data_IF_108190638886
#
_entry.id   IF_108190638886
#
_cell.length_a   1.000
_cell.length_b   1.000
_cell.length_c   1.000
_cell.angle_alpha   90.00
_cell.angle_beta   90.00
_cell.angle_gamma   90.00
#
_symmetry.space_group_name_H-M   'P 1'
#
loop_
_entity.id
_entity.type
_entity.pdbx_description
1 polymer ?
#
# COMPACT_ATOMS: atom_id res chain seq x y z
N UNK A 1 23.94 4.10 3.05
CA UNK A 1 23.17 3.47 2.43
C UNK A 1 23.82 2.07 1.27
N UNK A 2 23.75 1.07 1.06
CA UNK A 2 23.80 0.55 0.22
C UNK A 2 23.21 0.94 -1.37
N UNK A 3 24.10 0.83 -2.33
CA UNK A 3 23.21 1.20 -3.39
C UNK A 3 22.40 0.07 -4.19
N UNK A 4 22.58 -1.12 -3.86
CA UNK A 4 21.37 -1.77 -4.00
C UNK A 4 19.89 -1.64 -3.26
N UNK A 5 19.97 -1.46 -2.05
CA UNK A 5 19.09 -1.35 -1.31
C UNK A 5 17.97 0.38 -1.66
N UNK A 6 19.08 1.05 -1.92
CA UNK A 6 18.16 2.33 -3.32
C UNK A 6 17.50 1.79 -4.38
N UNK A 7 18.39 1.01 -5.03
CA UNK A 7 17.96 0.53 -6.41
C UNK A 7 16.25 -0.14 -6.12
N UNK A 8 16.55 -1.05 -5.19
CA UNK A 8 15.60 -1.83 -4.87
C UNK A 8 14.00 -0.79 -4.50
N UNK A 9 14.32 0.23 -3.57
CA UNK A 9 13.40 1.29 -3.38
C UNK A 9 12.88 2.09 -4.82
N UNK A 10 13.48 2.08 -5.75
CA UNK A 10 13.18 2.77 -6.82
C UNK A 10 12.53 2.27 -7.92
N UNK A 11 12.96 1.00 -7.85
CA UNK A 11 12.18 -0.45 -8.71
C UNK A 11 10.58 -0.10 -7.85
N UNK A 12 10.99 -0.34 -7.13
CA UNK A 12 9.56 -0.65 -6.02
C UNK A 12 8.65 0.37 -6.31
N UNK A 13 9.10 2.11 -6.39
CA UNK A 13 8.59 3.52 -6.80
C UNK A 13 7.98 3.37 -7.88
N UNK A 14 8.85 3.21 -8.85
CA UNK A 14 8.37 2.69 -10.34
C UNK A 14 7.14 1.58 -10.45
N UNK A 15 6.76 0.28 -9.76
CA UNK A 15 6.22 -0.33 -9.81
C UNK A 15 4.57 0.50 -9.59
N UNK A 16 4.74 0.98 -8.00
CA UNK A 16 3.55 1.61 -8.14
C UNK A 16 3.34 3.04 -8.63
N UNK A 17 4.06 3.58 -9.56
CA UNK A 17 3.49 4.40 -10.29
C UNK A 17 3.30 3.90 -11.71
N UNK A 18 3.45 2.84 -12.00
CA UNK A 18 2.46 1.56 -12.91
C UNK A 18 1.30 1.27 -13.41
N UNK A 19 1.39 0.91 -11.92
CA UNK A 19 -0.06 0.52 -10.91
C UNK A 19 -0.88 1.63 -10.93
N UNK A 20 -0.69 3.10 -10.96
CA UNK A 20 -1.66 3.93 -10.97
C UNK A 20 -1.54 4.33 -12.51
N UNK A 21 -0.21 4.48 -13.31
CA UNK A 21 -0.77 4.34 -14.89
C UNK A 21 -1.66 3.75 -15.44
N UNK A 22 -1.84 2.31 -15.23
CA UNK A 22 -2.09 1.17 -15.58
C UNK A 22 -3.83 1.31 -15.16
N UNK A 23 -4.24 2.11 -13.69
CA UNK A 23 -5.89 2.29 -13.39
C UNK A 23 -6.50 3.00 -14.53
N UNK A 24 -5.02 4.26 -15.52
CA UNK A 24 -5.83 5.27 -16.20
C UNK A 24 -5.88 4.34 -17.42
N UNK A 25 -6.91 3.19 -17.67
CA UNK A 25 -6.99 2.54 -18.88
C UNK A 25 -7.69 3.13 -19.93
N UNK A 26 -8.93 3.58 -19.69
CA UNK A 26 -9.23 5.09 -20.87
C UNK A 26 -9.02 5.81 -21.40
N UNK A 27 -7.40 6.37 -20.57
CA UNK A 27 -6.94 7.18 -21.09
C UNK A 27 -5.56 7.08 -22.19
N UNK A 28 -5.18 5.73 -21.29
CA UNK A 28 -3.68 4.91 -21.89
C UNK A 28 -4.80 4.24 -23.68
N UNK A 29 -5.79 3.43 -22.96
CA UNK A 29 -6.19 2.89 -24.37
C UNK A 29 -5.50 1.17 -24.12
N UNK A 30 -5.66 -0.04 -24.91
CA UNK A 30 -5.44 -1.19 -24.57
C UNK A 30 -3.87 -1.57 -24.41
N UNK A 31 -3.00 -1.07 -25.65
CA UNK A 31 -1.81 -1.22 -26.45
C UNK A 31 -0.99 -0.66 -24.69
N UNK A 32 -0.88 0.27 -24.55
CA UNK A 32 -0.53 1.25 -23.26
C UNK A 32 -0.57 0.47 -22.18
N UNK A 33 -1.56 0.31 -21.68
CA UNK A 33 -2.27 -0.44 -20.54
C UNK A 33 -1.45 -1.76 -20.62
N UNK A 34 -1.79 -2.41 -21.13
CA UNK A 34 -0.65 -3.87 -21.24
C UNK A 34 0.42 -3.95 -21.24
N UNK A 35 1.24 -3.08 -21.90
CA UNK A 35 2.83 -2.79 -21.53
C UNK A 35 3.17 -2.52 -20.32
N UNK A 36 2.18 -1.43 -19.52
CA UNK A 36 2.56 -1.03 -18.48
C UNK A 36 2.31 -1.84 -17.49
N UNK A 37 0.91 -3.05 -17.99
CA UNK A 37 0.99 -4.12 -17.11
C UNK A 37 1.48 -5.23 -16.76
N UNK A 38 2.54 -5.32 -17.99
CA UNK A 38 3.29 -6.25 -17.98
C UNK A 38 5.10 -5.87 -17.64
N UNK A 39 5.36 -4.86 -17.78
CA UNK A 39 6.71 -3.97 -16.94
C UNK A 39 6.42 -4.09 -15.58
N UNK A 40 5.05 -3.93 -14.92
CA UNK A 40 4.93 -3.90 -13.97
C UNK A 40 5.05 -5.46 -13.03
N UNK A 41 4.68 -6.34 -13.96
CA UNK A 41 4.18 -7.64 -13.47
C UNK A 41 5.99 -7.95 -13.37
N UNK A 42 6.77 -7.76 -14.64
CA UNK A 42 8.45 -8.36 -14.15
C UNK A 42 9.18 -7.58 -13.41
N UNK A 43 8.41 -6.42 -12.77
CA UNK A 43 9.35 -5.22 -11.87
C UNK A 43 8.88 -6.37 -10.56
N UNK A 44 7.42 -6.66 -10.25
CA UNK A 44 6.83 -7.68 -9.22
C UNK A 44 7.71 -8.90 -9.01
N UNK A 45 7.66 -9.22 -10.00
CA UNK A 45 8.84 -10.57 -10.32
C UNK A 45 10.05 -10.82 -9.43
N UNK A 46 10.71 -9.45 -10.45
CA UNK A 46 12.54 -9.18 -9.65
C UNK A 46 12.00 -8.70 -8.17
N UNK A 47 11.40 -7.70 -7.65
CA UNK A 47 10.91 -7.33 -6.29
C UNK A 47 10.68 -8.89 -5.63
N UNK A 48 10.34 -9.62 -5.74
CA UNK A 48 9.92 -11.36 -5.08
C UNK A 48 10.83 -11.30 -4.68
N UNK A 49 11.61 -11.87 -5.83
CA UNK A 49 13.22 -13.00 -6.01
C UNK A 49 13.88 -12.00 -5.20
N UNK A 50 14.42 -10.89 -5.20
CA UNK A 50 15.04 -10.18 -4.80
C UNK A 50 15.48 -9.98 -3.11
N UNK A 51 13.71 -10.07 -2.65
CA UNK A 51 13.12 -10.60 -1.24
C UNK A 51 12.71 -11.79 -0.78
N UNK A 52 13.24 -12.33 -1.77
CA UNK A 52 13.36 -14.30 -1.48
C UNK A 52 13.39 -14.48 -0.33
N UNK A 53 14.67 -13.84 0.40
CA UNK A 53 14.93 -14.34 2.00
C UNK A 53 13.92 -14.10 3.14
N UNK A 54 13.07 -13.12 2.87
CA UNK A 54 11.95 -12.64 3.39
C UNK A 54 11.40 -14.27 3.90
N UNK A 55 10.73 -14.65 2.79
CA UNK A 55 10.10 -15.98 3.02
C UNK A 55 10.22 -16.97 3.82
N UNK A 56 11.99 -17.00 3.82
CA UNK A 56 12.52 -18.24 4.73
C UNK A 56 12.12 -17.85 6.40
N UNK A 57 12.91 -16.21 6.72
CA UNK A 57 12.24 -15.47 8.34
C UNK A 57 10.92 -15.71 8.52
N UNK A 58 9.87 -15.86 7.90
CA UNK A 58 8.38 -15.94 8.35
C UNK A 58 8.02 -17.13 9.50
N UNK A 59 8.84 -17.95 9.71
CA UNK A 59 9.01 -18.59 10.54
C UNK A 59 9.59 -18.55 12.30
N UNK A 60 10.02 -16.88 12.17
CA UNK A 60 10.76 -16.80 13.16
C UNK A 60 10.02 -15.06 14.14
N UNK A 61 8.95 -14.73 12.66
CA UNK A 61 8.19 -13.67 13.00
C UNK A 61 6.99 -13.82 13.47
N UNK A 62 6.92 -14.92 14.22
CA UNK A 62 5.43 -15.07 14.73
C UNK A 62 5.44 -14.22 16.20
N UNK A 63 6.40 -13.93 16.76
CA UNK A 63 6.03 -13.24 18.10
C UNK A 63 5.79 -11.97 18.10
N UNK A 64 6.01 -11.00 17.02
CA UNK A 64 5.38 -9.52 17.18
C UNK A 64 4.01 -9.57 16.44
N UNK A 65 2.95 -8.85 16.49
CA UNK A 65 1.28 -8.57 15.86
C UNK A 65 2.14 -8.12 14.81
N UNK A 66 2.87 -6.81 15.34
CA UNK A 66 2.68 -6.11 13.83
C UNK A 66 3.49 -7.11 12.25
N UNK A 67 4.42 -8.16 13.04
CA UNK A 67 5.01 -8.65 12.14
C UNK A 67 3.79 -9.72 11.46
N UNK A 68 3.02 -10.03 12.18
CA UNK A 68 1.23 -11.19 11.64
C UNK A 68 1.14 -9.92 10.81
N UNK A 69 0.88 -8.44 11.54
CA UNK A 69 -0.23 -7.75 10.32
C UNK A 69 0.35 -7.68 8.80
N UNK A 70 1.85 -7.73 9.19
CA UNK A 70 2.69 -7.39 7.26
C UNK A 70 2.81 -8.28 7.01
N UNK A 71 2.83 -9.53 7.63
CA UNK A 71 2.99 -11.04 6.59
C UNK A 71 1.08 -11.08 5.91
N UNK A 72 0.70 -10.80 6.60
CA UNK A 72 -0.75 -11.21 5.78
C UNK A 72 -1.30 -9.97 5.10
N UNK A 73 -1.13 -8.79 4.95
CA UNK A 73 -0.89 -7.84 4.14
C UNK A 73 0.10 -7.89 2.61
N UNK A 74 1.28 -8.68 3.23
CA UNK A 74 2.22 -9.03 1.98
C UNK A 74 1.29 -9.84 0.99
N UNK A 75 0.76 -10.62 1.99
CA UNK A 75 0.00 -12.46 1.62
C UNK A 75 -0.90 -11.63 0.74
N UNK A 76 -2.11 -10.78 1.33
CA UNK A 76 -2.64 -10.33 0.62
C UNK A 76 -2.77 -9.35 -0.78
N UNK A 77 -1.92 -8.17 -0.72
CA UNK A 77 -0.79 -8.08 -1.55
C UNK A 77 -0.55 -8.92 -2.69
N UNK A 78 0.16 -10.13 -2.69
CA UNK A 78 0.62 -10.94 -3.80
C UNK A 78 -0.81 -11.97 -3.86
N UNK A 79 -1.62 -12.17 -3.43
CA UNK A 79 -3.03 -12.45 -3.83
C UNK A 79 -3.82 -11.44 -5.00
N UNK A 80 -3.70 -10.26 -4.59
CA UNK A 80 -4.10 -9.14 -5.25
C UNK A 80 -3.43 -9.14 -6.53
N UNK A 81 -2.45 -8.87 -6.62
CA UNK A 81 -1.43 -9.02 -7.61
C UNK A 81 -1.40 -10.50 -8.52
N UNK A 82 -1.63 -11.22 -8.13
CA UNK A 82 -1.90 -12.78 -8.89
C UNK A 82 -3.21 -13.08 -9.44
N UNK A 83 -4.27 -12.11 -8.58
CA UNK A 83 -5.99 -12.09 -9.64
C UNK A 83 -5.37 -11.36 -10.63
N UNK A 84 -4.91 -10.12 -10.74
CA UNK A 84 -4.80 -9.19 -11.40
C UNK A 84 -3.51 -9.88 -12.54
N UNK A 85 -2.77 -10.59 -12.24
CA UNK A 85 -1.70 -10.78 -13.30
C UNK A 85 -2.93 -12.03 -14.52
N UNK A 86 -3.68 -12.95 -13.47
CA UNK A 86 -4.83 -14.11 -14.49
C UNK A 86 -5.30 -13.26 -14.99
N UNK A 87 -6.15 -12.64 -14.42
CA UNK A 87 -7.14 -11.41 -15.37
C UNK A 87 -6.46 -10.86 -16.65
N UNK A 88 -5.60 -10.21 -16.14
CA UNK A 88 -4.63 -9.23 -17.47
C UNK A 88 -4.25 -10.29 -18.94
N UNK A 89 -4.27 -11.58 -18.25
CA UNK A 89 -4.20 -12.63 -19.39
C UNK A 89 -5.06 -13.11 -19.89
N UNK A 90 -6.64 -13.21 -19.37
CA UNK A 90 -7.55 -13.64 -19.95
C UNK A 90 -8.09 -12.32 -20.37
N UNK A 91 -7.69 -11.20 -20.42
CA UNK A 91 -8.40 -9.59 -21.18
C UNK A 91 -7.58 -9.26 -22.12
N UNK A 92 -6.39 -9.90 -22.28
CA UNK A 92 -5.31 -9.14 -23.10
C UNK A 92 -5.73 -9.18 -24.76
N UNK A 93 -5.84 -8.64 -24.99
CA UNK A 93 -6.31 -8.48 -26.70
C UNK A 93 -5.25 -8.83 -27.36
N UNK A 94 -3.78 -8.50 -27.39
CA UNK A 94 -2.49 -9.05 -27.42
C UNK A 94 -2.40 -10.96 -27.33
N UNK A 95 -3.08 -11.33 -26.14
CA UNK A 95 -3.54 -12.85 -26.61
C UNK A 95 -4.48 -13.30 -27.11
N UNK A 96 -5.35 -12.65 -26.95
CA UNK A 96 -6.61 -13.05 -27.52
C UNK A 96 -6.73 -14.42 -28.63
N UNK A 97 -5.62 -14.35 -29.40
CA UNK A 97 -5.66 -15.10 -30.50
C UNK A 97 -5.33 -16.51 -30.15
N UNK A 98 -4.66 -16.58 -28.85
CA UNK A 98 -4.47 -17.52 -28.76
C UNK A 98 -4.93 -18.24 -27.50
N UNK A 99 -5.60 -17.31 -27.03
CA UNK A 99 -6.90 -18.11 -25.46
C UNK A 99 -7.95 -18.11 -26.01
N UNK A 100 -8.50 -19.00 -24.99
CA UNK A 100 -10.21 -19.17 -25.03
C UNK A 100 -10.68 -17.99 -24.93
N UNK A 101 -11.84 -17.97 -25.26
CA UNK A 101 -12.93 -16.16 -24.98
C UNK A 101 -12.99 -16.28 -23.86
N UNK A 102 -12.58 -16.50 -22.58
CA UNK A 102 -12.49 -16.32 -20.98
C UNK A 102 -12.63 -15.04 -20.68
N UNK A 103 -12.20 -14.20 -21.54
CA UNK A 103 -12.22 -13.01 -21.16
C UNK A 103 -13.20 -11.72 -20.79
N UNK A 104 -14.34 -12.50 -20.63
CA UNK A 104 -15.91 -11.97 -20.61
C UNK A 104 -15.80 -10.81 -19.45
N UNK A 105 -16.96 -10.50 -19.44
CA UNK A 105 -18.14 -9.20 -18.52
C UNK A 105 -17.76 -9.25 -17.03
N UNK A 106 -17.55 -10.59 -16.29
CA UNK A 106 -17.00 -11.34 -14.74
C UNK A 106 -15.81 -11.13 -14.60
N UNK A 107 -14.60 -11.37 -15.74
CA UNK A 107 -13.03 -11.31 -15.58
C UNK A 107 -12.48 -9.96 -15.40
N UNK A 108 -13.71 -9.26 -16.31
CA UNK A 108 -13.11 -7.58 -16.27
C UNK A 108 -14.11 -6.78 -14.82
N UNK A 109 -15.00 -7.51 -14.81
CA UNK A 109 -15.46 -6.85 -13.50
C UNK A 109 -14.25 -7.15 -12.28
N UNK A 110 -13.73 -8.42 -11.72
CA UNK A 110 -12.77 -8.89 -11.40
C UNK A 110 -11.54 -8.59 -11.37
N UNK A 111 -10.69 -7.78 -12.24
CA UNK A 111 -9.78 -7.11 -12.55
C UNK A 111 -9.92 -5.98 -12.30
N UNK A 112 -11.12 -5.13 -12.39
CA UNK A 112 -11.13 -3.55 -12.17
C UNK A 112 -11.01 -3.80 -10.25
N UNK A 113 -12.29 -4.76 -9.53
CA UNK A 113 -12.24 -4.93 -8.78
C UNK A 113 -10.38 -5.17 -7.47
N UNK A 114 -9.89 -5.80 -8.25
CA UNK A 114 -8.31 -6.37 -8.05
C UNK A 114 -7.60 -5.54 -8.02
N UNK A 115 -7.64 -4.53 -8.79
CA UNK A 115 -6.79 -3.26 -9.64
C UNK A 115 -7.09 -1.83 -8.18
N UNK A 116 -8.44 -1.75 -7.72
CA UNK A 116 -8.83 -0.40 -6.80
C UNK A 116 -8.24 -1.51 -5.14
N UNK A 117 -8.72 -2.78 -5.21
CA UNK A 117 -8.03 -3.30 -4.04
C UNK A 117 -6.48 -3.07 -3.89
N UNK A 118 -5.87 -3.45 -4.99
CA UNK A 118 -4.32 -2.84 -5.24
C UNK A 118 -3.66 -2.17 -4.66
N UNK A 119 -4.45 -0.39 -5.37
CA UNK A 119 -4.13 0.38 -4.44
C UNK A 119 -3.81 0.78 -3.01
N UNK A 120 -5.42 0.06 -2.98
CA UNK A 120 -5.61 0.24 -1.32
C UNK A 120 -4.42 -0.42 -0.64
N UNK A 121 -4.57 -1.41 -1.05
CA UNK A 121 -3.18 -2.51 0.11
C UNK A 121 -1.84 -2.15 -0.51
N UNK A 122 -1.27 -1.57 -1.57
CA UNK A 122 -0.24 -0.69 -1.57
C UNK A 122 0.26 0.32 -1.04
N UNK A 123 -1.56 1.22 -0.65
CA UNK A 123 -1.06 2.42 0.11
C UNK A 123 -0.76 2.23 1.42
N UNK A 124 -1.83 0.83 1.95
CA UNK A 124 -1.20 0.21 3.36
C UNK A 124 0.36 -0.45 3.40
N UNK A 125 0.63 -0.80 2.77
CA UNK A 125 2.18 -1.27 2.37
C UNK A 125 2.95 -0.25 2.71
N UNK A 126 2.76 0.98 2.10
CA UNK A 126 3.48 2.02 2.11
C UNK A 126 3.50 2.32 3.23
N UNK A 127 2.44 2.94 4.22
CA UNK A 127 2.22 3.56 5.20
C UNK A 127 2.77 2.83 6.30
N UNK A 128 2.48 1.48 6.08
CA UNK A 128 3.54 0.63 6.98
C UNK A 128 4.85 1.04 7.16
N UNK A 129 5.74 0.92 5.76
CA UNK A 129 7.27 1.43 5.79
C UNK A 129 7.27 2.63 5.73
N UNK A 130 6.16 3.51 6.17
CA UNK A 130 6.73 5.14 6.45
C UNK A 130 7.95 5.56 7.12
N UNK A 131 7.75 4.97 8.15
CA UNK A 131 9.53 5.23 9.20
C UNK A 131 10.41 4.85 8.57
N UNK A 132 10.74 3.97 7.61
CA UNK A 132 11.93 3.38 6.74
C UNK A 132 11.93 4.93 5.90
N UNK A 133 10.92 5.06 5.30
CA UNK A 133 10.71 5.75 3.90
C UNK A 133 11.46 7.32 4.81
N UNK A 134 11.22 7.87 5.19
CA UNK A 134 11.05 9.07 6.13
C UNK A 134 12.62 9.34 6.74
N UNK A 135 13.41 7.65 6.99
CA UNK A 135 14.71 8.22 7.26
C UNK A 135 15.80 7.99 6.02
N UNK A 136 15.31 7.29 4.97
CA UNK A 136 15.64 7.43 3.56
C UNK A 136 15.92 8.72 2.79
N UNK A 137 14.55 9.61 3.07
CA UNK A 137 14.63 11.18 2.60
C UNK A 137 14.96 11.96 3.50
N UNK A 138 15.80 11.42 5.07
CA UNK A 138 16.54 12.67 5.91
C UNK A 138 17.72 12.29 5.44
N UNK A 139 18.09 11.37 5.38
CA UNK A 139 19.71 10.56 4.50
C UNK A 139 20.07 11.45 3.38
N UNK A 140 18.89 11.27 2.66
CA UNK A 140 19.25 11.72 0.86
C UNK A 140 18.96 13.24 1.16
N UNK A 141 18.60 13.80 1.91
CA UNK A 141 18.45 15.57 1.98
C UNK A 141 19.48 16.33 3.27
N UNK A 142 20.21 15.07 3.96
CA UNK A 142 21.26 15.57 4.73
C UNK A 142 21.03 16.18 5.95
N UNK A 143 19.40 15.62 6.32
CA UNK A 143 18.68 16.16 7.54
C UNK A 143 19.17 15.96 8.93
N UNK A 144 20.08 16.84 9.32
CA UNK A 144 20.67 16.32 10.80
C UNK A 144 19.53 17.35 12.29
N UNK A 145 19.48 16.65 12.41
CA UNK A 145 18.24 17.08 13.43
C UNK A 145 16.73 17.18 13.67
N UNK A 146 16.00 17.37 14.71
CA UNK A 146 14.58 17.47 14.32
C UNK A 146 14.10 18.63 14.83
N UNK A 147 13.15 19.50 13.89
CA UNK A 147 12.84 20.86 13.87
C UNK A 147 11.95 20.19 14.05
N UNK A 148 10.95 20.85 15.24
CA UNK A 148 9.30 21.04 15.48
C UNK A 148 9.07 21.71 14.46
N UNK A 149 8.98 22.75 13.84
CA UNK A 149 8.09 23.55 12.58
C UNK A 149 8.14 22.64 11.71
N UNK A 150 9.40 22.33 11.31
CA UNK A 150 9.42 21.09 9.94
C UNK A 150 8.12 19.85 10.26
N UNK A 151 8.07 19.30 11.59
CA UNK A 151 7.18 18.39 12.05
C UNK A 151 5.72 18.64 11.95
N UNK A 152 5.60 19.89 12.68
CA UNK A 152 4.14 20.79 12.31
C UNK A 152 3.65 21.09 10.83
N UNK A 153 4.78 21.44 9.96
CA UNK A 153 4.83 21.49 8.37
C UNK A 153 3.89 20.31 7.74
N UNK A 154 4.81 19.42 8.03
CA UNK A 154 4.60 17.83 7.52
C UNK A 154 3.57 16.94 7.92
N UNK A 155 3.01 17.54 9.51
CA UNK A 155 1.42 16.84 10.04
C UNK A 155 0.80 17.74 9.40
N UNK A 156 0.58 19.50 8.95
CA UNK A 156 -0.20 20.40 8.31
C UNK A 156 -0.47 19.32 7.29
N UNK A 157 0.36 19.09 6.40
CA UNK A 157 0.53 18.64 4.82
C UNK A 157 -0.04 16.92 4.96
N UNK A 158 0.34 16.14 6.00
CA UNK A 158 -0.94 15.49 6.19
C UNK A 158 -2.09 15.09 6.05
N UNK A 159 -2.79 15.82 6.90
CA UNK A 159 -3.62 16.43 7.44
C UNK A 159 -4.67 16.97 6.38
N UNK A 160 -4.11 18.17 5.41
CA UNK A 160 -4.28 18.24 4.12
C UNK A 160 -4.93 17.45 2.95
N UNK A 161 -4.06 16.43 2.84
CA UNK A 161 -3.80 15.32 2.35
C UNK A 161 -5.30 14.40 2.47
N UNK A 162 -5.11 13.93 3.73
CA UNK A 162 -6.28 13.09 4.28
C UNK A 162 -7.68 13.96 4.07
N UNK A 163 -7.86 15.09 4.26
CA UNK A 163 -9.29 15.47 3.82
C UNK A 163 -9.73 15.61 2.15
N UNK A 164 -7.88 15.75 1.29
CA UNK A 164 -8.24 16.24 0.14
C UNK A 164 -8.55 14.23 -0.22
N UNK A 165 -8.01 13.57 0.38
CA UNK A 165 -8.20 12.01 -0.03
C UNK A 165 -9.72 11.63 0.56
N UNK A 166 -10.43 12.13 1.49
CA UNK A 166 -11.96 11.79 1.20
C UNK A 166 -12.54 12.66 0.55
N UNK A 167 -12.64 13.53 0.68
CA UNK A 167 -13.19 14.21 -1.16
C UNK A 167 -13.07 13.29 -2.19
N UNK A 168 -11.95 12.93 -2.51
CA UNK A 168 -11.59 12.23 -3.44
C UNK A 168 -11.79 10.98 -3.53
N UNK A 169 -12.39 10.61 -2.43
CA UNK A 169 -12.61 8.84 -2.48
C UNK A 169 -14.08 8.98 -2.94
N UNK A 170 -15.25 10.08 -2.54
CA UNK A 170 -16.44 10.13 -3.37
C UNK A 170 -16.23 10.96 -4.76
N UNK A 171 -15.25 11.42 -5.07
CA UNK A 171 -15.00 12.09 -6.63
C UNK A 171 -14.84 10.66 -7.36
N UNK A 172 -14.18 10.25 -6.96
CA UNK A 172 -13.84 8.60 -7.70
C UNK A 172 -14.48 7.42 -7.78
N UNK A 173 -15.79 7.51 -6.76
CA UNK A 173 -16.53 6.22 -6.53
C UNK A 173 -16.32 5.22 -6.13
N UNK A 174 -15.07 5.57 -5.42
CA UNK A 174 -14.32 3.89 -4.73
C UNK A 174 -15.11 3.34 -4.19
N UNK A 175 -16.55 3.51 -3.12
CA UNK A 175 -17.07 3.24 -2.69
C UNK A 175 -17.55 1.58 -3.60
N UNK A 176 -18.06 2.05 -4.47
CA UNK A 176 -18.61 1.10 -5.57
C UNK A 176 -17.78 0.82 -6.28
N UNK A 177 -16.86 1.04 -6.65
CA UNK A 177 -15.46 0.12 -7.63
C UNK A 177 -15.23 -1.07 -6.08
N UNK A 178 -15.02 -0.36 -5.10
CA UNK A 178 -14.47 -1.81 -3.86
C UNK A 178 -15.16 -2.74 -3.81
N UNK A 179 -17.14 -2.54 -3.83
CA UNK A 179 -17.85 -3.60 -3.48
C UNK A 179 -18.27 -3.99 -4.66
N UNK A 180 -17.59 -4.04 -5.60
CA UNK A 180 -18.14 -4.71 -7.32
C UNK A 180 -19.32 -4.33 -7.28
N UNK A 181 -19.92 -2.95 -7.75
CA UNK A 181 -20.93 -2.29 -8.05
C UNK A 181 -20.70 -1.53 -9.50
N UNK A 182 -21.78 -2.07 -10.09
CA UNK A 182 -22.05 -2.16 -11.16
C UNK A 182 -22.13 -0.22 -11.47
N UNK A 183 -21.30 0.73 -12.01
CA UNK A 183 -21.51 2.22 -11.82
C UNK A 183 -20.85 2.94 -13.62
N UNK A 184 -21.90 3.45 -13.99
CA UNK A 184 -21.42 4.12 -15.21
C UNK A 184 -19.79 5.33 -15.32
N UNK A 185 -20.25 5.68 -13.82
CA UNK A 185 -19.44 7.03 -13.28
C UNK A 185 -17.67 6.36 -13.72
N UNK A 186 -17.53 6.77 -14.86
CA UNK A 186 -16.07 6.35 -15.63
C UNK A 186 -15.62 8.13 -14.92
N UNK A 187 -14.36 8.27 -14.60
CA UNK A 187 -13.65 9.61 -14.67
C UNK A 187 -13.61 9.94 -16.37
N UNK A 188 -13.96 11.06 -16.17
CA UNK A 188 -14.09 11.82 -17.47
C UNK A 188 -12.47 12.35 -17.77
N UNK A 189 -11.85 11.58 -19.03
CA UNK A 189 -10.59 12.46 -18.91
C UNK A 189 -10.52 13.32 -19.98
N UNK A 190 -11.59 13.51 -20.92
CA UNK A 190 -11.15 14.38 -21.34
C UNK A 190 -11.40 16.06 -21.16
N UNK A 191 -12.16 16.01 -19.74
CA UNK A 191 -11.80 17.40 -18.61
C UNK A 191 -10.70 17.69 -17.74
N UNK A 192 -10.05 16.47 -17.23
CA UNK A 192 -9.34 16.36 -16.44
C UNK A 192 -8.04 15.45 -16.83
N UNK A 193 -6.50 15.27 -17.03
CA UNK A 193 -6.44 13.57 -17.44
C UNK A 193 -5.58 14.03 -15.86
N UNK A 194 -5.01 15.05 -15.01
CA UNK A 194 -3.79 15.63 -13.90
C UNK A 194 -5.31 15.43 -12.69
N UNK A 195 -6.04 15.24 -13.20
CA UNK A 195 -7.57 15.24 -11.89
C UNK A 195 -7.62 13.68 -11.31
N UNK A 196 -7.50 12.77 -12.27
CA UNK A 196 -7.51 11.43 -12.22
C UNK A 196 -6.25 11.23 -10.81
N UNK A 197 -5.37 11.29 -11.65
CA UNK A 197 -3.97 11.03 -11.02
C UNK A 197 -3.89 11.81 -9.72
N UNK A 198 -4.10 13.18 -9.42
CA UNK A 198 -4.69 13.48 -7.85
C UNK A 198 -5.65 12.96 -7.23
N UNK A 199 -6.08 12.44 -7.79
CA UNK A 199 -7.46 12.27 -6.30
C UNK A 199 -6.96 10.18 -6.04
N UNK A 200 -6.62 10.13 -7.12
CA UNK A 200 -5.78 8.34 -6.48
C UNK A 200 -4.89 8.69 -5.78
N UNK A 201 -4.01 9.41 -6.02
CA UNK A 201 -2.40 10.23 -4.86
C UNK A 201 -3.24 10.64 -3.97
N UNK A 202 -4.20 11.25 -3.87
CA UNK A 202 -4.58 11.93 -2.30
C UNK A 202 -5.45 10.53 -1.63
N UNK A 203 -6.05 9.58 -2.39
CA UNK A 203 -6.33 8.82 -1.61
C UNK A 203 -5.56 7.63 -0.90
N UNK A 204 -4.80 7.38 -2.05
CA UNK A 204 -3.76 6.48 -1.24
C UNK A 204 -2.66 7.37 0.07
N UNK A 205 -2.21 8.96 -0.27
CA UNK A 205 -2.35 9.30 0.88
C UNK A 205 -2.95 9.08 2.04
N UNK A 206 -4.72 9.18 1.85
CA UNK A 206 -5.39 9.30 3.12
C UNK A 206 -4.83 7.73 4.01
N UNK A 207 -5.01 6.56 2.68
CA UNK A 207 -4.91 5.46 3.33
C UNK A 207 -3.50 5.52 4.06
N UNK A 208 -2.42 5.81 3.55
CA UNK A 208 -1.09 5.68 4.27
C UNK A 208 -0.97 6.60 5.30
N UNK A 209 -1.71 7.88 5.64
CA UNK A 209 -1.76 8.69 7.15
C UNK A 209 -2.72 7.67 7.97
N UNK A 210 -3.44 7.42 7.35
CA UNK A 210 -4.76 6.55 8.12
C UNK A 210 -3.57 5.27 8.97
N UNK A 211 -3.03 4.58 8.05
CA UNK A 211 -2.49 3.29 8.47
C UNK A 211 -1.39 3.38 9.43
N UNK A 212 -0.23 4.66 8.82
CA UNK A 212 0.69 5.30 9.78
C UNK A 212 0.15 5.82 11.11
N UNK A 213 -1.00 6.37 11.70
CA UNK A 213 -1.33 7.25 12.47
C UNK A 213 -1.61 5.70 13.23
N UNK A 214 -2.23 5.42 13.21
CA UNK A 214 -3.22 4.02 13.65
C UNK A 214 -1.95 3.26 14.04
N UNK A 215 -1.15 2.60 13.41
CA UNK A 215 -0.35 1.42 14.02
C UNK A 215 0.01 2.44 15.20
N UNK A 216 0.73 3.73 15.16
CA UNK A 216 1.70 4.89 15.97
C UNK A 216 0.43 4.53 17.18
N UNK A 217 -0.37 4.55 17.48
CA UNK A 217 -1.92 4.48 18.19
C UNK A 217 -2.04 3.29 19.14
N UNK A 218 -1.87 2.06 18.20
CA UNK A 218 -1.81 0.46 18.56
C UNK A 218 -0.48 0.32 19.49
N UNK A 219 0.98 0.86 18.47
CA UNK A 219 1.93 0.45 19.67
C UNK A 219 1.77 1.20 20.83
N UNK A 220 1.82 2.49 21.56
CA UNK A 220 1.60 2.99 22.37
C UNK A 220 0.72 2.70 23.40
N UNK A 221 -0.95 2.08 22.58
CA UNK A 221 -1.99 0.75 23.55
C UNK A 221 -1.03 -0.03 24.38
N UNK A 222 -0.64 -0.94 23.21
CA UNK A 222 0.53 -2.25 23.66
C UNK A 222 1.46 -1.69 24.56
N UNK A 223 1.99 -0.96 24.41
CA UNK A 223 3.38 -0.27 25.60
C UNK A 223 2.83 0.34 27.09
N UNK A 224 1.87 1.16 26.87
CA UNK A 224 1.01 1.18 27.87
C UNK A 224 0.56 -0.06 29.05
N UNK A 225 -0.01 -0.97 27.99
CA UNK A 225 -1.00 -2.37 28.84
C UNK A 225 0.36 -3.00 29.24
N UNK A 226 1.53 -3.34 28.48
CA UNK A 226 3.05 -3.97 28.84
C UNK A 226 3.44 -2.98 30.23
N UNK A 227 3.39 -2.07 30.48
CA UNK A 227 4.26 -1.02 31.47
C UNK A 227 3.25 -1.63 32.53
N UNK A 228 1.53 -1.51 32.30
CA UNK A 228 0.63 -1.62 34.01
C UNK A 228 0.85 -3.09 34.20
N UNK A 229 0.97 -4.22 33.56
CA UNK A 229 1.21 -5.47 33.90
C UNK A 229 2.60 -5.56 34.63
N UNK A 230 3.79 -5.31 34.35
CA UNK A 230 4.92 -5.16 35.23
C UNK A 230 4.78 -4.48 36.16
N UNK A 231 4.17 -3.39 36.23
CA UNK A 231 3.88 -2.60 37.95
C UNK A 231 3.02 -3.16 38.51
N UNK A 232 1.98 -4.37 37.97
CA UNK A 232 1.01 -4.79 39.00
C UNK A 232 1.60 -6.24 39.67
N UNK A 233 2.83 -6.63 38.66
CA UNK A 233 3.22 -7.81 39.15
C UNK A 233 4.56 -7.52 40.36
N UNK A 234 4.65 -6.20 39.78
CA UNK A 234 6.03 -5.99 40.88
C UNK A 234 4.83 -5.42 42.32
N UNK A 235 4.22 -4.96 42.33
CA UNK A 235 3.38 -4.26 43.12
C UNK A 235 2.70 -5.88 44.18
N UNK A 236 2.09 -6.86 43.32
CA UNK A 236 2.33 -8.52 44.32
C UNK A 236 3.16 -9.38 44.75
N UNK A 237 4.57 -8.61 43.92
CA UNK A 237 5.37 -9.24 44.67
C UNK A 237 6.29 -8.94 46.05
N UNK A 238 6.22 -7.37 45.76
CA UNK A 238 6.33 -6.50 47.10
C UNK A 238 5.22 -6.72 47.98
N UNK A 239 4.34 -7.22 48.42
CA UNK A 239 2.85 -7.51 49.12
C UNK A 239 3.25 -8.78 49.41
N UNK A 240 4.06 -10.00 48.95
CA UNK A 240 4.43 -11.16 49.07
C UNK A 240 5.41 -11.42 49.93
N UNK A 241 6.39 -10.10 50.12
CA UNK A 241 7.91 -10.17 50.71
C UNK A 241 7.80 -10.44 52.52
N UNK A 242 8.00 -11.62 53.24
CA UNK A 242 8.08 -11.75 54.51
C UNK A 242 8.83 -10.21 55.23
N UNK A 243 7.91 -9.93 56.34
CA UNK A 243 8.32 -8.46 57.09
C UNK A 243 9.57 -9.52 57.39
N UNK A 244 11.10 -9.10 57.48
CA UNK A 244 12.24 -8.83 58.16
C UNK A 244 11.72 -8.19 59.28
#
# INVERSE_FOLDING_TARGET
MSRVFLLRLWLDGLAAVLLLLALAYWWLGNAVHELAGTVMFLLLIAHNVFNRRWYGSLSRTRREPRSIFNAGLTFALLTAMLILLVTSVLISNALAPYLPPWGGFTVRQIHTLAAYWGLVIVAIHLGLRWPMLMGVARNLLGIKGTNPLRTLVLRAIAVAIAIHGVWSFHQLGLGTKLSMQMTLDWWNFEEAVAGFFIHCAAVAGLVMVVTYYGLKLLQLGLSAKGHRSERLAVGEERQRAPIK
#
